data_IF_295546357714
#
_entry.id   IF_295546357714
#
_cell.length_a   1.000
_cell.length_b   1.000
_cell.length_c   1.000
_cell.angle_alpha   90.00
_cell.angle_beta   90.00
_cell.angle_gamma   90.00
#
_symmetry.space_group_name_H-M   'P 1'
#
loop_
_entity.id
_entity.type
_entity.pdbx_description
1 polymer ?
#
# COMPACT_ATOMS: atom_id res chain seq x y z
N UNK A 1 -1.23 -52.88 33.82
CA UNK A 1 -0.26 -52.15 33.11
C UNK A 1 -0.86 -50.66 32.52
N UNK A 2 -0.43 -49.23 33.66
CA UNK A 2 -1.77 -48.27 33.08
C UNK A 2 -0.37 -47.59 32.29
N UNK A 3 -1.03 -47.05 31.22
CA UNK A 3 -0.08 -46.00 30.28
C UNK A 3 -0.53 -44.72 30.57
N UNK A 4 -0.01 -43.55 31.33
CA UNK A 4 -0.28 -42.63 31.30
C UNK A 4 0.17 -41.71 30.47
N UNK A 5 -0.80 -40.71 29.59
CA UNK A 5 -0.11 -40.21 28.23
C UNK A 5 -0.37 -38.73 29.15
N UNK A 6 0.90 -38.51 29.04
CA UNK A 6 1.13 -36.66 29.64
C UNK A 6 0.07 -36.15 28.33
N UNK A 7 -1.14 -35.21 28.41
CA UNK A 7 -1.77 -34.22 27.48
C UNK A 7 -0.55 -33.14 27.64
N UNK A 8 -0.33 -32.52 26.42
CA UNK A 8 0.55 -30.90 26.37
C UNK A 8 -0.14 -30.21 26.92
N UNK A 9 -0.44 -29.32 27.79
CA UNK A 9 -1.19 -27.88 28.78
C UNK A 9 -1.42 -27.24 27.16
N UNK A 10 -2.39 -26.55 27.37
CA UNK A 10 -3.12 -25.38 26.03
C UNK A 10 -2.54 -24.52 26.17
N UNK A 11 -1.81 -24.18 25.14
CA UNK A 11 -1.26 -22.97 24.95
C UNK A 11 -2.20 -21.33 25.31
N UNK A 12 -1.79 -20.94 26.27
CA UNK A 12 -2.32 -19.66 27.22
C UNK A 12 -2.30 -18.56 25.52
N UNK A 13 -3.16 -18.25 25.68
CA UNK A 13 -3.16 -17.22 24.08
C UNK A 13 -3.18 -15.80 24.49
N UNK A 14 -1.67 -15.85 24.73
CA UNK A 14 -1.40 -14.45 25.26
C UNK A 14 -2.03 -13.52 24.34
N UNK A 15 -3.34 -12.82 24.73
CA UNK A 15 -3.72 -11.98 23.63
C UNK A 15 -3.28 -10.57 24.13
N UNK A 16 -2.04 -10.76 23.88
CA UNK A 16 -1.67 -9.38 23.85
C UNK A 16 -2.19 -8.04 23.51
N UNK A 17 -3.06 -7.36 23.64
CA UNK A 17 -4.26 -5.65 23.31
C UNK A 17 -3.15 -5.17 23.38
N UNK A 18 -2.21 -4.72 22.15
CA UNK A 18 -1.58 -3.88 21.85
C UNK A 18 -2.63 -2.32 21.80
N UNK A 19 -3.01 -1.69 22.86
CA UNK A 19 -3.53 -0.85 22.99
C UNK A 19 -3.20 -0.02 22.32
N UNK A 20 -2.76 0.64 21.05
CA UNK A 20 -2.35 1.88 20.10
C UNK A 20 -2.29 3.05 21.11
N UNK A 21 -1.72 2.86 22.01
CA UNK A 21 -1.58 4.53 22.52
C UNK A 21 -0.73 5.47 22.00
N UNK A 22 -1.05 6.01 20.79
CA UNK A 22 -0.40 6.72 19.67
C UNK A 22 -0.75 7.92 20.34
N UNK A 23 -0.42 8.98 21.13
CA UNK A 23 -0.12 10.28 21.34
C UNK A 23 0.29 10.88 19.52
N UNK A 24 -0.41 11.31 18.93
CA UNK A 24 -0.07 12.07 17.46
C UNK A 24 1.27 12.59 17.51
N UNK A 25 2.60 13.11 17.60
CA UNK A 25 3.33 14.08 17.45
C UNK A 25 2.68 15.60 17.39
N UNK A 26 2.81 16.46 18.29
CA UNK A 26 2.22 17.63 17.79
C UNK A 26 3.07 18.26 16.68
N UNK A 27 1.99 17.67 15.46
CA UNK A 27 2.45 19.61 14.59
C UNK A 27 1.86 20.62 14.83
N UNK A 28 2.08 21.94 14.60
CA UNK A 28 1.95 23.04 15.35
C UNK A 28 0.56 23.29 15.21
N UNK A 29 0.77 24.21 16.33
CA UNK A 29 -0.55 25.37 16.89
C UNK A 29 -0.76 26.03 15.52
N UNK A 30 -2.27 26.19 15.30
CA UNK A 30 -3.03 27.34 14.92
C UNK A 30 -2.43 28.08 13.40
N UNK A 31 -2.92 27.25 12.75
CA UNK A 31 -3.65 28.50 11.91
C UNK A 31 -5.24 28.60 11.20
N UNK A 32 -5.21 29.78 11.93
CA UNK A 32 -7.19 30.38 11.83
C UNK A 32 -7.62 29.68 10.96
N UNK A 33 -8.95 29.38 11.58
CA UNK A 33 -9.61 29.42 10.70
C UNK A 33 -9.24 30.35 8.94
N UNK A 34 -9.26 29.37 7.68
CA UNK A 34 -9.31 30.36 6.48
C UNK A 34 -10.51 30.05 6.19
N UNK A 35 -11.29 31.45 6.28
CA UNK A 35 -12.93 31.63 5.64
C UNK A 35 -12.57 31.27 4.44
N UNK A 36 -13.56 30.06 3.74
CA UNK A 36 -13.77 29.42 2.40
C UNK A 36 -14.61 30.76 1.24
N UNK A 37 -13.48 30.97 0.49
CA UNK A 37 -14.11 32.09 -0.35
C UNK A 37 -13.05 32.89 -0.63
N UNK A 38 -11.87 32.82 -0.34
CA UNK A 38 -10.72 34.18 -1.01
C UNK A 38 -10.14 33.59 -2.30
N UNK A 39 -10.17 33.73 -3.57
CA UNK A 39 -9.58 33.64 -4.72
C UNK A 39 -8.16 33.34 -4.40
N UNK A 40 -7.19 32.33 -4.79
CA UNK A 40 -5.64 32.07 -4.76
C UNK A 40 -5.77 33.00 -5.62
N UNK A 41 -4.55 34.04 -5.58
CA UNK A 41 -3.87 34.79 -6.53
C UNK A 41 -3.08 34.11 -7.17
N UNK A 42 -3.04 33.79 -8.08
CA UNK A 42 -2.49 33.21 -9.49
C UNK A 42 -1.49 34.33 -9.82
N UNK A 43 0.01 33.94 -9.34
CA UNK A 43 1.46 35.02 -10.48
C UNK A 43 1.14 34.45 -11.55
N UNK A 44 0.64 36.04 -12.76
CA UNK A 44 0.91 35.39 -13.81
C UNK A 44 2.45 35.59 -14.63
N UNK A 45 3.13 34.41 -15.00
CA UNK A 45 3.99 34.89 -15.77
C UNK A 45 4.17 35.40 -16.93
N UNK A 46 4.29 36.49 -17.08
CA UNK A 46 4.71 37.23 -18.65
C UNK A 46 5.84 36.78 -19.03
N UNK A 47 5.81 36.50 -20.39
CA UNK A 47 7.41 35.85 -21.04
C UNK A 47 7.61 37.03 -22.20
N UNK A 48 8.18 37.99 -21.89
CA UNK A 48 9.18 38.75 -22.66
C UNK A 48 9.45 38.25 -23.71
N UNK A 49 8.93 38.02 -24.87
CA UNK A 49 8.95 38.20 -26.42
C UNK A 49 10.61 38.52 -26.35
N UNK A 50 11.72 38.74 -26.80
CA UNK A 50 12.87 38.66 -27.40
C UNK A 50 13.54 37.93 -28.67
N UNK A 51 13.78 38.81 -29.78
CA UNK A 51 14.32 38.24 -30.93
C UNK A 51 15.26 37.34 -30.45
N UNK A 52 15.59 36.42 -31.56
CA UNK A 52 16.75 35.48 -33.00
C UNK A 52 17.46 35.64 -32.25
N UNK A 53 18.51 34.10 -32.59
CA UNK A 53 19.74 33.55 -33.51
C UNK A 53 20.36 33.15 -33.14
N UNK A 54 20.65 31.84 -33.15
CA UNK A 54 22.28 31.24 -33.44
C UNK A 54 23.01 30.41 -32.43
N UNK A 55 23.48 29.82 -32.81
CA UNK A 55 23.94 28.03 -31.96
C UNK A 55 24.81 28.63 -31.36
N UNK A 56 25.28 27.88 -30.60
CA UNK A 56 26.48 28.18 -29.18
C UNK A 56 27.26 26.64 -28.78
N UNK A 57 27.85 26.79 -29.68
CA UNK A 57 29.34 25.86 -29.50
C UNK A 57 30.23 25.90 -28.31
N UNK A 58 30.07 24.54 -27.82
CA UNK A 58 30.66 23.76 -26.47
C UNK A 58 32.39 24.44 -26.47
N UNK A 59 32.46 25.87 -25.96
CA UNK A 59 34.20 26.10 -25.51
C UNK A 59 33.80 27.37 -24.99
N UNK A 60 33.71 27.39 -23.81
CA UNK A 60 34.62 28.75 -23.07
C UNK A 60 34.07 29.13 -21.46
N UNK A 61 34.88 29.42 -20.55
CA UNK A 61 35.15 28.82 -18.97
C UNK A 61 33.98 29.04 -18.38
N UNK A 62 33.42 28.00 -16.94
CA UNK A 62 32.63 28.56 -15.89
C UNK A 62 32.88 29.42 -14.79
N UNK A 63 31.95 30.65 -15.11
CA UNK A 63 31.90 31.69 -15.10
C UNK A 63 30.72 31.66 -13.97
N UNK A 64 30.81 31.86 -12.42
CA UNK A 64 29.94 31.53 -11.35
C UNK A 64 28.85 32.20 -11.50
N UNK A 65 27.50 31.62 -11.64
CA UNK A 65 26.45 32.03 -11.32
C UNK A 65 25.86 31.11 -9.88
N UNK A 66 25.71 31.15 -9.22
CA UNK A 66 24.66 30.67 -8.13
C UNK A 66 23.77 30.48 -8.32
N UNK A 67 23.06 28.59 -9.19
CA UNK A 67 21.65 28.83 -9.57
C UNK A 67 20.92 28.73 -8.39
N UNK A 68 19.70 29.61 -8.92
CA UNK A 68 18.60 29.85 -8.61
C UNK A 68 18.22 28.43 -8.05
N UNK A 69 17.14 28.31 -6.71
CA UNK A 69 16.70 27.36 -6.25
C UNK A 69 16.18 26.61 -7.68
N UNK A 70 15.33 27.19 -8.21
CA UNK A 70 14.18 27.25 -9.25
C UNK A 70 14.96 26.21 -10.23
N UNK A 71 16.15 26.92 -10.70
CA UNK A 71 17.16 26.46 -12.33
C UNK A 71 17.43 24.84 -11.58
N UNK A 72 17.91 24.70 -10.22
CA UNK A 72 18.44 23.29 -9.49
C UNK A 72 16.82 22.49 -9.33
N UNK A 73 15.63 22.95 -9.09
CA UNK A 73 14.58 22.08 -9.63
C UNK A 73 14.47 21.80 -10.49
N UNK A 74 14.59 22.89 -11.66
CA UNK A 74 14.37 22.33 -13.56
C UNK A 74 15.32 21.14 -13.76
N UNK A 75 16.37 21.33 -13.12
CA UNK A 75 17.39 20.58 -13.50
C UNK A 75 17.39 19.21 -12.95
N UNK A 76 17.27 18.96 -11.60
CA UNK A 76 16.62 18.15 -11.58
C UNK A 76 15.35 17.20 -11.88
N UNK A 77 14.40 17.62 -12.12
CA UNK A 77 13.39 17.77 -12.78
C UNK A 77 13.46 16.48 -14.12
N UNK A 78 14.45 17.25 -14.30
CA UNK A 78 14.64 17.35 -16.23
C UNK A 78 15.70 15.86 -16.11
N UNK A 79 16.23 15.89 -15.10
CA UNK A 79 17.29 15.08 -14.71
C UNK A 79 17.02 13.69 -13.59
N UNK A 80 15.76 13.47 -13.42
CA UNK A 80 15.03 12.57 -12.51
C UNK A 80 15.54 11.19 -13.23
N UNK A 81 15.80 10.42 -12.32
CA UNK A 81 15.46 8.97 -13.25
C UNK A 81 14.05 8.63 -13.59
N UNK A 82 14.10 8.30 -14.82
CA UNK A 82 12.70 7.61 -14.84
C UNK A 82 12.62 6.39 -14.46
N UNK A 83 11.30 5.92 -14.29
CA UNK A 83 10.95 4.85 -13.42
C UNK A 83 11.45 3.42 -14.52
N UNK A 84 12.41 2.72 -14.41
CA UNK A 84 12.72 1.49 -14.19
C UNK A 84 11.95 0.89 -15.60
N UNK A 85 11.86 0.61 -16.78
CA UNK A 85 10.83 0.10 -17.39
C UNK A 85 11.65 -0.87 -17.92
N UNK A 86 11.21 -2.00 -17.32
CA UNK A 86 11.63 -3.52 -18.23
C UNK A 86 12.15 -3.21 -19.41
N UNK A 87 13.40 -3.43 -19.82
CA UNK A 87 13.91 -3.64 -21.23
C UNK A 87 13.42 -5.31 -21.73
N UNK A 88 12.78 -4.91 -22.80
CA UNK A 88 13.31 -6.56 -23.49
C UNK A 88 14.81 -6.82 -23.85
N UNK A 89 15.08 -8.13 -24.33
CA UNK A 89 16.21 -8.99 -24.60
C UNK A 89 16.53 -8.18 -25.52
N UNK A 90 15.85 -7.80 -26.46
CA UNK A 90 16.29 -7.20 -28.01
C UNK A 90 16.67 -5.98 -28.21
N UNK A 91 16.13 -5.25 -27.16
CA UNK A 91 16.45 -3.68 -26.55
C UNK A 91 17.60 -3.73 -25.99
N UNK A 92 17.50 -4.62 -24.92
CA UNK A 92 19.11 -4.81 -24.39
C UNK A 92 20.26 -4.83 -25.16
N UNK A 93 20.16 -5.67 -26.17
CA UNK A 93 21.16 -5.98 -27.25
C UNK A 93 21.40 -4.84 -28.20
N UNK A 94 19.99 -4.20 -28.30
CA UNK A 94 20.48 -2.84 -29.45
C UNK A 94 21.55 -1.78 -28.26
N UNK A 95 21.06 -1.36 -27.04
CA UNK A 95 21.33 -0.52 -26.18
C UNK A 95 23.12 -1.13 -26.09
N UNK A 96 23.60 -2.40 -26.21
CA UNK A 96 24.86 -2.61 -25.47
C UNK A 96 25.68 -2.66 -27.27
N UNK A 97 24.87 -2.81 -28.38
CA UNK A 97 25.51 -2.24 -29.69
C UNK A 97 25.72 -0.74 -29.82
N UNK A 98 25.48 0.12 -29.41
CA UNK A 98 24.79 1.37 -28.95
C UNK A 98 25.91 1.96 -28.10
N UNK A 99 26.24 1.31 -27.32
CA UNK A 99 27.45 1.51 -25.99
C UNK A 99 28.60 0.96 -26.48
N UNK A 100 29.31 0.19 -27.61
CA UNK A 100 29.94 -0.50 -28.56
C UNK A 100 30.13 1.04 -29.51
N UNK A 101 29.19 1.43 -30.25
CA UNK A 101 29.56 2.28 -31.06
C UNK A 101 29.71 4.21 -29.99
N UNK A 102 29.98 4.04 -29.02
CA UNK A 102 30.10 5.05 -28.23
C UNK A 102 28.97 6.03 -27.43
N UNK A 103 27.96 5.66 -27.90
CA UNK A 103 26.32 5.82 -27.86
C UNK A 103 25.74 5.97 -26.30
N UNK A 104 26.23 6.23 -25.34
CA UNK A 104 25.70 5.78 -24.29
C UNK A 104 24.15 6.87 -23.64
N UNK A 105 23.05 5.93 -23.17
CA UNK A 105 22.29 6.54 -22.68
C UNK A 105 22.45 7.31 -21.29
N UNK A 106 21.47 8.37 -21.01
CA UNK A 106 21.64 8.73 -19.53
C UNK A 106 21.71 8.09 -18.46
N UNK A 107 20.50 7.23 -18.73
CA UNK A 107 19.89 5.91 -17.55
C UNK A 107 21.72 5.05 -17.33
N UNK A 108 22.43 5.11 -18.66
CA UNK A 108 23.38 3.89 -18.64
C UNK A 108 24.93 4.42 -17.61
N UNK A 109 24.70 6.29 -18.16
CA UNK A 109 25.64 7.06 -17.46
C UNK A 109 25.32 7.29 -15.64
N UNK A 110 24.15 7.09 -15.26
CA UNK A 110 24.11 6.81 -14.20
C UNK A 110 24.68 5.68 -13.56
N UNK A 111 23.99 4.53 -14.21
CA UNK A 111 24.63 2.91 -13.87
C UNK A 111 25.98 3.13 -13.47
N UNK A 112 27.06 3.87 -14.60
CA UNK A 112 27.98 3.48 -14.78
C UNK A 112 28.28 4.32 -13.26
N UNK A 113 28.14 5.64 -13.14
CA UNK A 113 28.38 6.49 -11.71
C UNK A 113 28.22 5.77 -10.31
N UNK A 114 26.85 4.95 -10.15
CA UNK A 114 26.76 4.28 -9.17
C UNK A 114 27.26 3.21 -8.62
N UNK A 115 28.03 2.89 -10.27
CA UNK A 115 28.92 1.46 -9.96
C UNK A 115 30.46 1.88 -9.38
N UNK A 116 30.43 3.11 -10.02
CA UNK A 116 31.77 3.94 -9.48
C UNK A 116 32.00 4.42 -7.76
N UNK A 117 30.83 4.84 -7.92
CA UNK A 117 30.36 5.47 -5.96
C UNK A 117 30.33 4.06 -5.09
N UNK A 118 30.73 2.74 -5.57
CA UNK A 118 30.54 2.04 -5.01
C UNK A 118 29.39 0.73 -5.01
N UNK A 119 28.40 1.09 -5.58
CA UNK A 119 27.39 0.25 -6.04
C UNK A 119 25.94 0.25 -5.06
N UNK A 120 25.12 -1.07 -5.18
CA UNK A 120 24.04 -0.70 -4.19
C UNK A 120 24.65 -0.72 -2.83
N UNK A 121 25.93 -0.94 -2.59
CA UNK A 121 26.35 -1.42 -1.36
C UNK A 121 26.46 0.30 -0.63
N UNK A 122 26.68 0.24 -1.08
CA UNK A 122 27.41 2.13 -0.66
C UNK A 122 26.34 3.24 -0.65
N UNK A 123 25.04 2.96 -1.27
CA UNK A 123 24.03 3.78 -1.47
C UNK A 123 23.11 3.28 -0.10
N UNK A 124 23.93 2.42 0.49
CA UNK A 124 23.44 1.87 1.76
C UNK A 124 21.63 0.95 1.92
N UNK A 125 21.55 -0.25 0.83
CA UNK A 125 20.91 -0.66 0.57
C UNK A 125 21.40 -2.29 0.98
N UNK A 126 21.07 -2.32 2.50
CA UNK A 126 21.83 -3.72 2.91
C UNK A 126 20.93 -5.27 2.12
N UNK A 127 21.88 -6.23 1.75
CA UNK A 127 21.00 -7.59 0.91
C UNK A 127 20.62 -8.85 1.57
N UNK A 128 20.52 -8.02 3.16
CA UNK A 128 19.82 -8.79 4.39
C UNK A 128 17.97 -8.19 4.09
N UNK A 129 16.86 -9.18 3.75
CA UNK A 129 15.66 -8.80 4.18
C UNK A 129 15.05 -7.73 5.08
N UNK A 130 14.74 -6.19 4.20
CA UNK A 130 14.52 -5.32 5.25
C UNK A 130 13.07 -5.27 5.84
N UNK A 131 13.05 -5.47 7.08
CA UNK A 131 11.91 -6.01 7.90
C UNK A 131 10.77 -4.76 7.60
N UNK A 132 9.83 -5.11 7.39
CA UNK A 132 8.55 -4.30 7.16
C UNK A 132 8.09 -3.65 8.45
N UNK A 133 8.34 -2.21 8.83
CA UNK A 133 7.50 -1.67 9.60
C UNK A 133 8.93 -0.68 10.37
N UNK A 134 8.08 -0.29 11.20
CA UNK A 134 8.72 0.82 11.89
C UNK A 134 10.33 -0.07 12.68
N UNK A 135 11.70 0.46 12.48
CA UNK A 135 12.67 -0.47 12.78
C UNK A 135 12.88 -0.46 14.28
N UNK A 136 12.79 -2.00 15.02
CA UNK A 136 12.57 -1.70 17.01
C UNK A 136 11.34 -2.77 16.89
N UNK A 137 10.63 -2.79 16.11
CA UNK A 137 9.08 -3.00 16.81
C UNK A 137 8.77 -4.23 16.51
N UNK A 138 9.70 -5.25 15.77
CA UNK A 138 9.35 -6.64 15.30
C UNK A 138 9.46 -7.47 16.70
N UNK A 139 9.15 -8.89 16.42
CA UNK A 139 8.22 -10.15 17.46
C UNK A 139 9.92 -10.05 17.81
N UNK A 140 11.25 -10.18 16.83
CA UNK A 140 13.04 -10.36 17.13
C UNK A 140 13.32 -9.59 17.93
N UNK A 141 13.10 -8.36 17.26
CA UNK A 141 13.96 -7.21 18.01
C UNK A 141 13.42 -6.63 19.48
N UNK A 142 12.08 -7.05 19.59
CA UNK A 142 11.45 -7.08 20.76
C UNK A 142 12.19 -7.90 21.57
N UNK A 143 12.58 -9.62 21.64
CA UNK A 143 13.00 -10.68 22.10
C UNK A 143 11.84 -11.66 22.20
N UNK A 144 10.68 -11.38 21.78
CA UNK A 144 9.34 -12.41 22.37
C UNK A 144 9.31 -13.36 20.89
N UNK A 145 10.54 -13.89 20.00
CA UNK A 145 10.45 -14.78 19.40
C UNK A 145 12.13 -14.47 19.23
N UNK A 146 12.82 -15.81 19.42
CA UNK A 146 14.26 -15.81 18.80
C UNK A 146 14.32 -16.11 17.35
N UNK A 147 14.96 -15.77 16.99
CA UNK A 147 14.96 -15.75 15.54
C UNK A 147 15.73 -17.58 15.16
N UNK A 148 16.28 -17.75 15.62
CA UNK A 148 17.16 -18.96 15.46
C UNK A 148 16.16 -20.03 15.21
N UNK A 149 14.82 -20.18 16.50
CA UNK A 149 14.00 -20.85 16.59
C UNK A 149 12.84 -20.55 15.59
N UNK A 150 12.86 -20.02 14.51
CA UNK A 150 11.95 -19.59 13.42
C UNK A 150 12.29 -21.31 12.58
N UNK A 151 11.11 -22.12 12.27
CA UNK A 151 11.22 -22.64 11.12
C UNK A 151 11.58 -22.07 9.71
N UNK A 152 12.52 -22.71 9.20
CA UNK A 152 12.86 -22.21 7.73
C UNK A 152 12.30 -23.05 7.22
N UNK A 153 11.15 -23.30 6.03
CA UNK A 153 10.75 -23.74 5.30
C UNK A 153 11.47 -23.54 4.07
N UNK A 154 11.81 -24.54 2.90
CA UNK A 154 12.46 -24.10 2.19
C UNK A 154 10.96 -24.99 1.11
N UNK A 155 10.82 -23.45 0.51
CA UNK A 155 9.68 -23.67 -0.11
C UNK A 155 10.86 -23.89 -2.05
N UNK A 156 10.83 -24.67 -2.75
CA UNK A 156 11.31 -24.18 -3.87
C UNK A 156 11.35 -23.35 -4.78
N UNK A 157 12.12 -22.87 -5.54
CA UNK A 157 11.44 -21.29 -6.04
C UNK A 157 10.71 -21.60 -7.20
N UNK A 158 11.09 -22.90 -7.74
CA UNK A 158 9.62 -23.51 -9.00
C UNK A 158 8.31 -23.68 -8.12
N UNK A 159 8.28 -24.28 -7.19
CA UNK A 159 6.72 -24.08 -6.35
C UNK A 159 6.54 -23.20 -6.04
N UNK A 160 6.98 -22.22 -5.70
CA UNK A 160 6.32 -20.99 -5.33
C UNK A 160 6.27 -20.15 -6.38
N UNK A 161 6.96 -20.69 -7.62
CA UNK A 161 6.54 -19.79 -8.74
C UNK A 161 5.43 -20.34 -9.62
N UNK A 162 5.07 -21.84 -9.14
CA UNK A 162 4.36 -22.67 -9.73
C UNK A 162 2.87 -21.85 -8.99
N UNK A 163 2.42 -22.44 -7.22
CA UNK A 163 1.73 -21.61 -6.59
C UNK A 163 1.30 -20.42 -6.80
N UNK A 164 1.77 -19.20 -7.13
CA UNK A 164 1.66 -17.59 -7.14
C UNK A 164 1.13 -17.36 -8.54
N UNK A 165 1.80 -18.35 -9.70
CA UNK A 165 0.88 -18.75 -10.82
C UNK A 165 -0.49 -19.06 -10.88
N UNK A 166 -0.98 -19.55 -10.46
CA UNK A 166 -2.26 -20.92 -9.81
C UNK A 166 -3.17 -19.93 -9.16
N UNK A 167 -2.76 -18.87 -8.22
CA UNK A 167 -3.31 -18.18 -7.15
C UNK A 167 -3.74 -17.00 -7.90
N UNK A 168 -2.52 -16.32 -8.87
CA UNK A 168 -3.33 -15.26 -9.78
C UNK A 168 -4.55 -15.79 -10.55
N UNK A 169 -4.09 -16.52 -11.50
CA UNK A 169 -5.47 -17.23 -12.16
C UNK A 169 -6.77 -17.68 -11.55
N UNK A 170 -6.22 -18.30 -10.41
CA UNK A 170 -7.91 -18.50 -9.45
C UNK A 170 -8.48 -17.05 -9.27
N UNK A 171 -7.88 -16.71 -8.72
CA UNK A 171 -8.19 -14.60 -8.31
C UNK A 171 -9.14 -14.15 -9.37
N UNK A 172 -8.25 -14.11 -10.94
CA UNK A 172 -8.68 -13.42 -12.07
C UNK A 172 -9.80 -14.50 -12.65
N UNK A 173 -10.01 -15.44 -12.36
CA UNK A 173 -11.26 -15.91 -12.76
C UNK A 173 -12.28 -15.74 -12.15
N UNK A 174 -12.27 -15.66 -10.75
CA UNK A 174 -13.16 -15.07 -9.36
C UNK A 174 -13.78 -13.79 -10.03
N UNK A 175 -12.44 -12.73 -9.73
CA UNK A 175 -12.73 -11.43 -10.41
C UNK A 175 -13.43 -11.23 -11.57
N UNK A 176 -13.43 -11.32 -12.88
CA UNK A 176 -13.77 -11.99 -14.09
C UNK A 176 -15.61 -12.25 -13.79
N UNK A 177 -15.61 -13.48 -12.51
CA UNK A 177 -16.88 -13.95 -12.79
C UNK A 177 -17.66 -12.79 -11.81
N UNK A 178 -17.32 -11.73 -10.76
CA UNK A 178 -17.61 -11.35 -10.04
C UNK A 178 -18.45 -9.72 -10.91
N UNK A 179 -17.21 -9.28 -12.10
CA UNK A 179 -17.52 -8.43 -12.50
C UNK A 179 -19.03 -8.84 -13.31
N UNK A 180 -18.71 -9.73 -14.52
CA UNK A 180 -19.84 -9.80 -15.05
C UNK A 180 -21.13 -10.22 -14.65
N UNK A 181 -20.83 -10.91 -13.13
CA UNK A 181 -22.19 -11.08 -11.81
C UNK A 181 -22.93 -9.49 -11.94
N UNK A 182 -21.92 -8.96 -11.82
CA UNK A 182 -22.55 -7.20 -10.93
C UNK A 182 -22.88 -6.28 -12.30
N UNK A 183 -22.66 -6.29 -13.12
CA UNK A 183 -22.91 -5.72 -14.68
C UNK A 183 -24.13 -6.35 -14.80
N UNK A 184 -24.29 -7.90 -14.64
CA UNK A 184 -25.24 -8.37 -15.60
C UNK A 184 -26.79 -8.04 -14.17
N UNK A 185 -26.17 -7.43 -12.91
CA UNK A 185 -27.33 -7.02 -12.39
C UNK A 185 -27.28 -5.94 -12.17
N UNK A 186 -26.31 -4.80 -12.42
CA UNK A 186 -26.89 -3.43 -12.57
C UNK A 186 -27.85 -3.04 -13.79
N UNK A 187 -27.35 -4.08 -15.29
CA UNK A 187 -28.29 -3.95 -16.59
C UNK A 187 -29.89 -4.32 -16.08
N UNK A 188 -29.61 -5.68 -15.24
CA UNK A 188 -31.36 -6.19 -15.18
C UNK A 188 -31.56 -4.87 -13.92
N UNK A 189 -31.17 -4.22 -13.17
CA UNK A 189 -31.45 -3.58 -12.11
C UNK A 189 -32.48 -2.19 -13.23
N UNK A 190 -31.45 -1.72 -14.06
CA UNK A 190 -31.60 -0.54 -14.82
C UNK A 190 -33.02 -0.71 -16.05
N UNK A 191 -33.11 -2.28 -16.03
CA UNK A 191 -33.68 -2.29 -17.29
C UNK A 191 -35.70 -2.30 -16.40
N UNK A 192 -35.06 -3.17 -14.86
CA UNK A 192 -36.35 -3.09 -14.04
C UNK A 192 -36.73 -1.48 -13.94
N UNK A 193 -36.31 -1.01 -13.64
CA UNK A 193 -36.34 0.91 -12.86
C UNK A 193 -37.11 1.00 -14.67
N UNK A 194 -36.74 0.95 -15.90
CA UNK A 194 -37.25 1.33 -16.65
C UNK A 194 -38.57 1.17 -16.92
N UNK A 195 -38.96 -0.43 -16.25
CA UNK A 195 -40.26 -1.28 -17.49
C UNK A 195 -41.70 -0.86 -15.62
N UNK A 196 -41.01 0.63 -15.05
CA UNK A 196 -42.43 0.62 -13.65
C UNK A 196 -43.10 2.01 -14.60
N UNK A 197 -44.21 1.99 -13.96
CA UNK A 197 -44.84 3.12 -14.91
C UNK A 197 -44.37 5.11 -14.22
N UNK A 198 -44.20 5.59 -14.88
CA UNK A 198 -43.57 7.19 -14.97
C UNK A 198 -43.18 7.78 -13.04
N UNK A 199 -44.45 7.44 -12.30
CA UNK A 199 -44.58 8.36 -10.90
C UNK A 199 -43.86 7.25 -10.14
N UNK A 200 -43.48 6.62 -10.35
CA UNK A 200 -42.91 5.27 -9.54
C UNK A 200 -41.43 4.72 -10.00
N UNK A 201 -40.85 5.20 -10.64
CA UNK A 201 -39.73 5.76 -11.78
C UNK A 201 -39.03 6.31 -11.25
N UNK A 202 -39.77 7.64 -11.12
CA UNK A 202 -39.24 9.12 -10.68
C UNK A 202 -38.69 8.69 -8.83
N UNK A 203 -39.51 8.11 -7.81
CA UNK A 203 -39.23 7.68 -6.90
C UNK A 203 -38.09 6.89 -6.58
N UNK A 204 -38.08 5.43 -7.42
CA UNK A 204 -37.10 4.69 -7.46
C UNK A 204 -35.91 5.38 -8.18
N UNK A 205 -35.65 6.26 -8.82
CA UNK A 205 -34.48 7.25 -9.11
C UNK A 205 -33.76 7.44 -8.25
N UNK A 206 -34.27 8.35 -6.83
CA UNK A 206 -33.96 8.70 -5.78
C UNK A 206 -33.04 7.24 -4.66
N UNK A 207 -32.02 7.91 -4.59
CA UNK A 207 -31.23 6.77 -3.42
C UNK A 207 -32.10 6.57 -1.63
N UNK A 208 -32.36 5.66 -1.59
CA UNK A 208 -32.44 5.64 -0.28
C UNK A 208 -31.44 5.52 0.66
N UNK A 209 -31.53 6.51 1.85
CA UNK A 209 -30.56 6.87 2.61
C UNK A 209 -30.76 6.06 3.75
N UNK A 210 -31.62 5.32 4.00
CA UNK A 210 -31.89 4.89 5.31
C UNK A 210 -30.35 3.92 5.94
N UNK A 211 -29.69 4.21 7.04
CA UNK A 211 -28.88 3.34 7.42
C UNK A 211 -28.76 1.91 7.34
N UNK A 212 -27.59 0.53 7.08
CA UNK A 212 -28.17 -0.61 7.37
C UNK A 212 -28.36 -0.75 8.41
N UNK A 213 -29.03 -1.83 8.80
CA UNK A 213 -29.53 -2.44 9.70
C UNK A 213 -28.02 -3.16 10.81
N UNK A 214 -28.46 -2.64 11.63
CA UNK A 214 -27.55 -2.81 12.86
C UNK A 214 -27.13 -4.55 13.71
N UNK A 215 -28.16 -5.24 12.87
CA UNK A 215 -28.61 -6.60 13.32
C UNK A 215 -27.45 -6.89 12.01
N UNK A 216 -26.71 -6.61 11.25
CA UNK A 216 -26.36 -7.00 9.85
C UNK A 216 -25.07 -7.98 10.50
N UNK A 217 -25.30 -9.13 11.28
CA UNK A 217 -23.79 -9.94 11.64
C UNK A 217 -23.35 -10.48 10.48
N UNK A 218 -21.60 -10.52 10.67
CA UNK A 218 -20.88 -10.85 9.48
C UNK A 218 -21.25 -12.60 9.42
N UNK A 219 -20.51 -13.20 9.02
CA UNK A 219 -19.95 -14.75 8.51
C UNK A 219 -19.36 -15.32 9.81
N UNK A 220 -19.63 -16.02 10.61
CA UNK A 220 -18.55 -16.23 11.84
C UNK A 220 -18.36 -17.90 11.04
N UNK A 221 -17.33 -18.16 10.95
CA UNK A 221 -16.80 -19.81 11.24
C UNK A 221 -17.73 -20.72 11.58
N UNK A 222 -18.36 -20.43 12.58
CA UNK A 222 -19.31 -21.35 13.14
C UNK A 222 -20.65 -20.53 13.30
N UNK A 223 -21.67 -21.76 13.27
CA UNK A 223 -23.06 -21.01 13.40
C UNK A 223 -23.33 -20.92 15.27
N UNK A 224 -24.31 -20.30 15.50
CA UNK A 224 -24.64 -19.20 16.86
C UNK A 224 -24.69 -20.90 17.69
N UNK A 225 -24.42 -20.52 18.80
CA UNK A 225 -24.73 -21.81 19.37
C UNK A 225 -25.80 -21.56 20.87
N UNK A 226 -26.95 -22.26 20.55
CA UNK A 226 -28.26 -22.56 21.57
C UNK A 226 -27.93 -21.93 22.65
N UNK A 227 -29.18 -20.77 23.34
CA UNK A 227 -28.58 -20.41 24.34
C UNK A 227 -27.60 -19.82 25.15
N UNK A 228 -26.36 -19.81 24.36
CA UNK A 228 -24.99 -19.25 24.89
C UNK A 228 -25.20 -17.61 25.25
N UNK A 229 -26.15 -16.73 24.76
CA UNK A 229 -26.57 -15.46 25.69
C UNK A 229 -27.10 -15.44 26.81
N UNK A 230 -27.92 -16.79 26.55
CA UNK A 230 -28.61 -16.63 28.06
C UNK A 230 -28.13 -17.63 29.29
N UNK A 231 -27.39 -18.26 29.28
CA UNK A 231 -25.99 -18.88 30.04
C UNK A 231 -25.10 -17.46 30.26
N UNK A 232 -24.66 -17.47 29.32
CA UNK A 232 -23.56 -15.65 29.63
C UNK A 232 -24.34 -14.48 30.56
N UNK A 233 -25.77 -14.30 30.42
CA UNK A 233 -26.85 -13.34 30.95
C UNK A 233 -27.00 -13.91 32.74
N UNK A 234 -26.89 -15.14 32.52
CA UNK A 234 -27.15 -16.24 33.72
C UNK A 234 -25.63 -16.31 34.60
N UNK A 235 -24.58 -16.72 34.16
CA UNK A 235 -23.27 -16.29 34.78
C UNK A 235 -23.17 -14.65 35.44
N UNK A 236 -23.50 -13.52 34.61
CA UNK A 236 -23.05 -12.86 35.18
C UNK A 236 -24.49 -11.97 35.89
N UNK A 237 -25.21 -12.49 36.11
CA UNK A 237 -26.31 -12.41 37.12
C UNK A 237 -25.79 -12.75 38.26
N UNK A 238 -25.50 -14.38 38.57
CA UNK A 238 -24.66 -15.03 39.52
C UNK A 238 -23.18 -14.19 39.85
N UNK A 239 -22.51 -13.60 38.95
CA UNK A 239 -21.61 -12.99 39.53
C UNK A 239 -21.64 -11.93 40.08
N UNK A 240 -22.28 -10.61 39.94
CA UNK A 240 -22.94 -9.38 40.33
C UNK A 240 -23.47 -9.62 41.64
N UNK A 241 -24.08 -10.52 42.42
CA UNK A 241 -24.21 -11.02 43.32
C UNK A 241 -23.01 -11.24 44.54
N UNK A 242 -22.32 -11.21 44.34
CA UNK A 242 -20.97 -11.83 44.58
C UNK A 242 -20.01 -10.43 45.20
N UNK A 243 -20.81 -8.96 45.80
CA UNK A 243 -19.99 -8.42 45.96
C UNK A 243 -19.41 -8.15 47.32
N UNK A 244 -18.06 -7.69 47.29
CA UNK A 244 -17.28 -7.90 48.60
C UNK A 244 -17.75 -7.86 50.02
N UNK A 245 -18.14 -8.79 51.21
CA UNK A 245 -17.58 -8.73 51.99
C UNK A 245 -16.73 -8.04 52.72
N UNK A 246 -16.14 -6.91 52.29
CA UNK A 246 -15.01 -6.25 53.09
C UNK A 246 -14.67 -5.28 52.88
#
# INVERSE_FOLDING_TARGET
>A
MIRIANNPKPLTTLGHQLLQRCTVSGTAKGKAKLKAGQPLKRTKVSTKKGKGGAPTDDSLPKGGRIPDENQRLYDQCLNAPTPVRHLSPKERAREAEREKLGLISKERQREMEILKKGGRKAMGVPDDPMIMGTPGLDLITLGLVDADKIPKYELTVEDGRRLAKEYSRVLMRKHRARQAAESNLLRMKKEAIEALPELLKEAALVPDLSPFPANRFMATLTPPIEGYIEKVKEAARKSSGKQKLR
#
